data_IF_172424402907
#
_entry.id   IF_172424402907
#
_cell.length_a   1.000
_cell.length_b   1.000
_cell.length_c   1.000
_cell.angle_alpha   90.00
_cell.angle_beta   90.00
_cell.angle_gamma   90.00
#
_symmetry.space_group_name_H-M   'P 1'
#
loop_
_entity.id
_entity.type
_entity.pdbx_description
1 polymer ?
#
# COMPACT_ATOMS: atom_id res chain seq x y z
N UNK A 1 -4.81 3.14 -12.42
CA UNK A 1 -4.10 4.46 -11.73
C UNK A 1 -3.05 4.77 -13.35
N UNK A 2 -1.82 4.06 -13.03
CA UNK A 2 -0.52 4.17 -14.06
C UNK A 2 -1.09 4.98 -15.33
N UNK A 3 -1.87 3.78 -16.25
CA UNK A 3 -2.17 3.66 -17.33
C UNK A 3 -3.10 5.06 -17.84
N UNK A 4 -3.98 5.40 -16.84
CA UNK A 4 -5.08 6.28 -16.78
C UNK A 4 -3.68 7.39 -16.90
N UNK A 5 -2.92 7.94 -15.94
CA UNK A 5 -2.07 9.05 -16.03
C UNK A 5 -1.35 9.28 -17.35
N UNK A 6 -0.76 8.12 -17.82
CA UNK A 6 0.12 7.94 -19.44
C UNK A 6 -0.92 8.63 -20.28
N UNK A 7 -1.94 7.94 -20.26
CA UNK A 7 -2.81 8.28 -21.55
C UNK A 7 -3.45 9.31 -21.39
N UNK A 8 -3.82 10.24 -20.20
CA UNK A 8 -3.84 11.88 -20.51
C UNK A 8 -2.15 12.51 -20.42
N UNK A 9 -1.06 11.97 -19.82
CA UNK A 9 -0.06 12.99 -20.19
C UNK A 9 0.09 12.89 -22.10
N UNK A 10 -0.25 11.68 -22.84
CA UNK A 10 -0.21 11.70 -23.87
C UNK A 10 -1.23 12.80 -25.17
N UNK A 11 -2.27 12.34 -24.36
CA UNK A 11 -3.40 13.41 -25.00
C UNK A 11 -2.97 14.93 -24.62
N UNK A 12 -2.34 15.29 -23.54
CA UNK A 12 -2.18 16.76 -23.60
C UNK A 12 -1.35 17.04 -24.05
N UNK A 13 0.42 16.19 -24.68
CA UNK A 13 1.04 16.63 -25.24
C UNK A 13 0.57 16.84 -26.61
N UNK A 14 -0.14 15.57 -27.54
CA UNK A 14 -0.46 15.76 -28.65
C UNK A 14 -1.69 16.60 -29.14
N UNK A 15 -2.18 17.82 -27.93
CA UNK A 15 -3.12 18.77 -28.08
C UNK A 15 -2.02 20.13 -29.36
N UNK A 16 -2.83 20.78 -30.15
CA UNK A 16 -2.12 21.34 -30.58
C UNK A 16 -1.94 22.66 -29.88
N UNK A 17 -0.61 23.32 -29.89
CA UNK A 17 0.45 24.00 -28.84
C UNK A 17 0.58 25.66 -29.80
N UNK A 18 0.31 26.59 -29.75
CA UNK A 18 0.55 28.05 -30.41
C UNK A 18 2.11 28.21 -29.77
N UNK A 19 3.03 27.88 -29.29
CA UNK A 19 4.33 27.47 -29.18
C UNK A 19 4.77 26.40 -29.32
N UNK A 20 5.38 25.84 -30.31
CA UNK A 20 5.94 24.90 -31.06
C UNK A 20 7.55 24.66 -30.41
N UNK A 21 7.70 26.29 -29.85
CA UNK A 21 9.93 25.93 -29.69
C UNK A 21 10.24 25.49 -28.49
N UNK A 22 9.09 25.87 -27.75
CA UNK A 22 9.49 25.71 -26.10
C UNK A 22 9.07 24.77 -25.51
N UNK A 23 9.52 23.36 -24.65
CA UNK A 23 8.94 22.43 -24.09
C UNK A 23 7.81 22.74 -23.44
N UNK A 24 6.77 22.00 -23.53
CA UNK A 24 5.31 22.24 -22.16
C UNK A 24 5.94 21.80 -21.52
N UNK A 25 4.91 22.67 -20.37
CA UNK A 25 4.75 22.32 -18.68
C UNK A 25 3.62 21.69 -18.73
N UNK A 26 3.30 20.31 -18.05
CA UNK A 26 2.05 19.80 -17.36
C UNK A 26 2.63 19.40 -16.31
N UNK A 27 1.24 20.19 -15.56
CA UNK A 27 1.00 19.97 -14.17
C UNK A 27 -0.19 19.15 -14.11
N UNK A 28 0.09 17.35 -13.47
CA UNK A 28 -0.65 17.00 -12.92
C UNK A 28 -1.21 16.76 -11.65
N UNK A 29 -2.36 17.05 -11.24
CA UNK A 29 -2.83 16.39 -10.10
C UNK A 29 -3.50 15.22 -9.59
N UNK A 30 -3.07 14.34 -8.98
CA UNK A 30 -4.25 12.87 -8.68
C UNK A 30 -4.86 13.66 -7.48
N UNK A 31 -5.67 13.30 -7.11
CA UNK A 31 -7.29 12.92 -6.39
C UNK A 31 -8.10 12.12 -6.29
N UNK A 32 -8.49 11.94 -4.98
CA UNK A 32 -8.96 10.76 -4.55
C UNK A 32 -8.79 9.78 -3.40
N UNK A 33 -9.26 8.46 -3.02
CA UNK A 33 -8.80 7.82 -1.93
C UNK A 33 -7.88 6.81 -2.31
N UNK A 34 -6.77 6.44 -2.23
CA UNK A 34 -5.99 5.33 -1.90
C UNK A 34 -6.74 3.71 -1.50
N UNK A 35 -6.52 3.02 -1.92
CA UNK A 35 -6.83 1.34 -1.80
C UNK A 35 -5.80 0.92 -0.13
N UNK A 36 -6.67 0.42 0.70
CA UNK A 36 -6.37 -0.22 1.84
C UNK A 36 -4.77 -0.68 1.60
N UNK A 37 -3.83 -0.73 2.75
CA UNK A 37 -2.86 -0.82 2.07
C UNK A 37 -1.68 0.17 1.57
N UNK A 38 -2.10 0.86 0.48
CA UNK A 38 -1.08 1.35 -0.36
C UNK A 38 -0.98 3.00 0.37
N UNK A 39 0.28 3.53 0.27
CA UNK A 39 0.45 4.38 0.24
C UNK A 39 1.05 5.55 -0.39
N UNK A 40 1.19 6.76 -0.47
CA UNK A 40 1.80 7.36 -1.35
C UNK A 40 3.30 7.32 -2.03
N UNK A 41 3.93 6.49 -1.07
CA UNK A 41 5.76 6.40 -0.84
C UNK A 41 5.49 4.91 -2.14
N UNK A 42 4.27 4.33 -2.07
CA UNK A 42 4.15 3.45 -3.39
C UNK A 42 3.69 3.82 -4.21
N UNK A 43 3.73 4.96 -4.97
CA UNK A 43 3.47 5.50 -5.83
C UNK A 43 4.93 6.19 -6.84
N UNK A 44 5.07 5.23 -7.25
CA UNK A 44 6.48 5.41 -8.25
C UNK A 44 6.10 6.35 -9.88
N UNK A 45 5.76 7.89 -9.16
CA UNK A 45 5.19 8.73 -9.75
C UNK A 45 6.57 9.78 -11.01
N UNK A 46 7.92 9.26 -10.26
CA UNK A 46 8.85 9.94 -11.33
C UNK A 46 9.22 9.10 -12.26
N UNK A 47 8.75 7.37 -11.98
CA UNK A 47 9.36 6.81 -13.34
C UNK A 47 8.37 7.27 -14.47
N UNK A 48 6.75 7.93 -14.24
CA UNK A 48 5.91 8.35 -15.05
C UNK A 48 6.39 9.52 -15.94
N UNK A 49 7.09 10.13 -15.01
CA UNK A 49 7.19 12.01 -15.49
C UNK A 49 8.53 11.55 -16.26
N UNK A 50 9.98 10.75 -16.09
CA UNK A 50 10.94 10.43 -16.67
C UNK A 50 10.29 9.74 -18.22
N UNK A 51 9.49 8.99 -18.50
CA UNK A 51 8.89 8.17 -19.66
C UNK A 51 8.79 9.52 -20.71
N UNK A 52 8.62 10.80 -20.02
CA UNK A 52 7.90 11.59 -20.91
C UNK A 52 8.98 13.36 -21.04
N UNK A 53 10.09 13.20 -20.41
CA UNK A 53 11.23 13.49 -20.28
C UNK A 53 11.29 14.72 -21.85
N UNK A 54 11.40 13.79 -22.70
CA UNK A 54 11.64 14.41 -24.25
C UNK A 54 10.41 14.95 -24.72
N UNK A 55 9.09 14.64 -24.28
CA UNK A 55 7.98 15.70 -24.44
C UNK A 55 7.56 17.16 -23.76
N UNK A 56 8.64 17.14 -22.58
CA UNK A 56 8.31 17.96 -22.03
C UNK A 56 8.20 17.97 -20.73
N UNK A 57 8.15 19.37 -19.69
CA UNK A 57 8.09 19.51 -18.21
C UNK A 57 7.07 18.73 -17.90
N UNK A 58 7.33 17.47 -16.97
CA UNK A 58 6.25 17.15 -16.52
C UNK A 58 6.37 17.11 -14.80
N UNK A 59 5.48 17.64 -13.74
CA UNK A 59 5.41 17.24 -12.69
C UNK A 59 4.25 16.70 -12.38
N UNK A 60 4.18 15.84 -11.18
CA UNK A 60 3.06 15.20 -10.74
C UNK A 60 2.85 14.96 -9.36
N UNK A 61 1.62 15.19 -8.87
CA UNK A 61 1.56 15.68 -7.46
C UNK A 61 0.58 14.83 -6.95
N UNK A 62 0.72 14.67 -5.82
CA UNK A 62 0.09 13.02 -5.20
C UNK A 62 -0.43 13.35 -3.55
N UNK A 63 -0.17 15.05 -2.72
CA UNK A 63 -0.81 15.69 -2.25
C UNK A 63 -2.19 15.66 -1.41
N UNK A 64 -3.10 15.35 -2.81
CA UNK A 64 -4.34 15.45 -2.61
C UNK A 64 -4.98 14.04 -2.30
N UNK A 65 -4.10 12.68 -2.19
CA UNK A 65 -4.65 11.74 -2.32
C UNK A 65 -4.87 11.50 -1.15
N UNK A 66 -5.99 10.44 -0.46
CA UNK A 66 -6.49 10.13 0.80
C UNK A 66 -5.76 9.01 0.99
N UNK A 67 -5.18 8.87 2.08
CA UNK A 67 -4.89 7.09 2.65
C UNK A 67 -6.34 6.76 3.29
N UNK A 68 -6.57 5.38 2.93
CA UNK A 68 -7.55 5.17 3.85
C UNK A 68 -7.06 4.54 5.02
N UNK A 69 -7.81 4.59 6.20
CA UNK A 69 -7.30 4.20 7.70
C UNK A 69 -6.07 4.81 7.95
N UNK A 70 -5.72 5.71 7.89
CA UNK A 70 -4.68 6.50 8.29
C UNK A 70 -5.00 7.20 9.60
N UNK A 71 -6.76 7.74 9.91
CA UNK A 71 -7.17 7.55 11.07
C UNK A 71 -7.30 6.88 12.54
N UNK A 72 -7.51 5.66 11.79
CA UNK A 72 -7.63 4.60 12.37
C UNK A 72 -6.36 4.17 12.83
N UNK A 73 -5.22 3.62 11.79
CA UNK A 73 -4.16 3.47 12.45
C UNK A 73 -3.54 4.19 13.35
N UNK A 74 -3.20 5.61 13.35
CA UNK A 74 -2.97 6.52 14.32
C UNK A 74 -4.02 6.11 15.57
N UNK A 75 -4.82 5.78 15.66
CA UNK A 75 -6.18 5.87 16.49
C UNK A 75 -5.60 4.44 17.59
N UNK A 76 -5.31 3.25 16.34
CA UNK A 76 -4.73 1.61 17.01
C UNK A 76 -3.12 2.63 18.21
N UNK A 77 -2.02 3.31 17.45
CA UNK A 77 -1.07 3.60 17.86
C UNK A 77 -1.35 4.37 18.86
N UNK A 78 -2.37 5.50 19.32
CA UNK A 78 -2.41 6.25 20.27
C UNK A 78 -3.46 5.04 21.66
N UNK A 79 -4.05 4.07 20.74
CA UNK A 79 -4.47 2.99 21.96
C UNK A 79 -3.57 2.27 22.51
N UNK A 80 -2.31 1.58 21.78
CA UNK A 80 -1.31 0.57 22.06
C UNK A 80 -0.65 1.56 23.00
N UNK A 81 -0.06 2.74 22.63
CA UNK A 81 0.52 3.70 23.62
C UNK A 81 -0.14 3.75 24.75
N UNK A 82 -1.50 3.75 25.37
CA UNK A 82 -2.18 4.54 26.05
C UNK A 82 -2.34 2.63 27.12
N UNK A 83 -2.58 1.70 26.35
CA UNK A 83 -2.33 0.47 27.36
C UNK A 83 -1.27 0.15 28.42
N UNK A 84 0.23 0.57 28.25
CA UNK A 84 0.96 -0.12 28.82
C UNK A 84 1.88 -1.53 28.63
N UNK A 85 1.13 -1.97 27.63
CA UNK A 85 1.28 -3.42 27.06
C UNK A 85 3.23 -3.45 26.32
N UNK A 86 3.40 -4.74 27.03
CA UNK A 86 4.59 -5.06 26.38
C UNK A 86 4.48 -4.89 24.67
N UNK A 87 6.03 -4.91 24.61
CA UNK A 87 5.99 -4.92 22.88
C UNK A 87 5.34 -6.03 22.37
N UNK A 88 5.53 -7.02 23.08
CA UNK A 88 4.93 -8.47 22.48
C UNK A 88 3.44 -8.35 22.33
N UNK A 89 2.75 -7.84 23.79
CA UNK A 89 1.43 -8.26 23.48
C UNK A 89 0.97 -6.80 22.43
N UNK A 90 1.39 -5.70 22.17
CA UNK A 90 1.22 -4.75 20.99
C UNK A 90 1.43 -5.49 19.58
N UNK A 91 2.35 -6.73 19.70
CA UNK A 91 2.85 -7.21 18.14
C UNK A 91 1.53 -7.79 18.11
N UNK A 92 0.81 -8.75 19.23
CA UNK A 92 -0.31 -9.51 18.59
C UNK A 92 -1.27 -8.95 18.42
N UNK A 93 -1.76 -7.93 19.54
CA UNK A 93 -2.60 -7.14 19.39
C UNK A 93 -2.74 -6.52 18.03
N UNK A 94 -1.91 -6.08 17.03
CA UNK A 94 -1.74 -5.46 16.04
C UNK A 94 -2.06 -6.94 14.95
N UNK A 95 -1.40 -7.90 15.29
CA UNK A 95 -1.78 -9.14 14.52
C UNK A 95 -3.20 -9.67 14.49
N UNK A 96 -3.97 -9.60 15.64
CA UNK A 96 -4.82 -9.55 15.74
C UNK A 96 -6.00 -8.60 14.87
N UNK A 97 -5.78 -7.34 15.23
CA UNK A 97 -6.96 -6.39 14.43
C UNK A 97 -6.34 -6.28 12.88
N UNK A 98 -5.18 -6.80 12.44
CA UNK A 98 -4.88 -7.28 10.87
C UNK A 98 -5.85 -8.74 10.50
N UNK A 99 -5.56 -9.20 11.16
CA UNK A 99 -6.69 -11.18 11.13
C UNK A 99 -8.12 -10.70 11.23
N UNK A 100 -8.58 -9.56 11.73
CA UNK A 100 -10.18 -9.66 11.85
C UNK A 100 -10.43 -8.95 10.70
N UNK A 101 -9.48 -8.11 9.87
CA UNK A 101 -9.93 -7.96 8.18
C UNK A 101 -9.89 -9.02 7.35
N UNK A 102 -9.06 -9.99 7.59
CA UNK A 102 -8.97 -10.69 6.59
C UNK A 102 -10.35 -12.61 7.11
N UNK A 103 -10.96 -12.45 6.14
CA UNK A 103 -12.56 -13.64 6.66
C UNK A 103 -11.76 -14.72 6.97
N UNK A 104 -10.48 -15.30 6.14
CA UNK A 104 -10.04 -16.56 6.28
C UNK A 104 -8.90 -16.64 7.47
N UNK A 105 -8.57 -15.66 8.28
CA UNK A 105 -8.09 -15.62 9.16
C UNK A 105 -8.45 -15.87 10.56
N UNK A 106 -9.86 -15.59 10.39
CA UNK A 106 -10.56 -16.29 11.56
C UNK A 106 -10.53 -17.86 12.19
N UNK A 107 -10.19 -18.32 11.22
CA UNK A 107 -9.27 -19.79 11.81
C UNK A 107 -8.30 -20.29 11.72
N UNK A 108 -7.46 -19.02 12.52
CA UNK A 108 -6.51 -19.14 12.68
C UNK A 108 -5.45 -18.49 13.81
N UNK A 109 -4.73 -19.17 14.68
CA UNK A 109 -4.51 -18.76 15.75
C UNK A 109 -3.26 -18.32 15.70
N UNK A 110 -3.69 -16.80 16.22
CA UNK A 110 -2.82 -15.68 16.16
C UNK A 110 -1.98 -15.39 16.91
N UNK A 111 -2.30 -16.25 17.96
CA UNK A 111 -1.04 -16.32 18.86
C UNK A 111 0.04 -17.53 18.79
N UNK A 112 -0.22 -18.34 18.02
CA UNK A 112 0.87 -19.35 17.97
C UNK A 112 1.78 -19.02 16.69
N UNK A 113 0.63 -18.21 15.72
CA UNK A 113 1.48 -17.71 14.81
C UNK A 113 2.25 -16.39 14.85
N UNK A 114 2.43 -15.52 15.98
CA UNK A 114 3.11 -14.86 16.44
C UNK A 114 4.26 -15.19 16.95
N UNK A 115 3.99 -15.93 17.63
CA UNK A 115 4.99 -17.13 18.90
C UNK A 115 6.35 -17.20 17.64
N UNK A 116 5.37 -17.81 16.33
CA UNK A 116 6.65 -18.41 15.18
C UNK A 116 7.09 -17.63 14.75
N UNK A 117 6.89 -16.27 14.60
CA UNK A 117 7.40 -15.22 13.98
C UNK A 117 8.23 -14.66 15.24
N UNK A 118 8.19 -14.56 16.38
CA UNK A 118 9.28 -14.22 17.33
C UNK A 118 9.86 -15.13 17.73
N UNK A 119 10.09 -16.40 17.06
CA UNK A 119 10.79 -17.58 17.83
C UNK A 119 12.23 -17.58 17.03
N UNK A 120 12.04 -16.91 15.97
CA UNK A 120 13.21 -16.86 15.36
C UNK A 120 14.08 -16.30 14.40
N UNK A 121 15.05 -16.16 13.84
CA UNK A 121 16.04 -15.06 13.05
C UNK A 121 16.48 -15.22 11.60
N UNK A 122 15.08 -16.25 11.19
CA UNK A 122 14.86 -16.33 9.37
C UNK A 122 13.60 -16.36 9.81
N UNK A 123 13.62 -15.05 8.30
CA UNK A 123 12.27 -14.31 8.10
C UNK A 123 11.60 -15.24 7.13
N UNK A 124 12.51 -16.28 5.86
CA UNK A 124 11.78 -16.75 4.99
C UNK A 124 11.22 -18.76 6.03
N UNK A 125 11.67 -18.66 6.89
CA UNK A 125 10.94 -20.24 7.33
C UNK A 125 9.83 -19.19 7.80
N UNK A 126 9.87 -18.65 8.41
CA UNK A 126 8.36 -17.98 9.37
C UNK A 126 7.13 -17.50 7.92
N UNK A 127 7.78 -17.06 6.56
CA UNK A 127 6.50 -16.62 5.76
C UNK A 127 6.24 -18.03 5.04
N UNK A 128 7.24 -18.96 4.88
CA UNK A 128 6.85 -20.39 3.88
C UNK A 128 5.58 -20.92 5.40
N UNK A 129 5.86 -20.91 6.23
CA UNK A 129 4.88 -21.31 7.51
C UNK A 129 3.67 -20.31 7.00
N UNK A 130 3.68 -19.41 6.81
CA UNK A 130 2.79 -18.60 7.04
C UNK A 130 2.02 -19.10 5.68
N UNK A 131 2.50 -18.97 4.45
CA UNK A 131 1.94 -19.31 3.05
C UNK A 131 1.65 -20.94 3.35
N UNK A 132 1.81 -21.80 3.99
CA UNK A 132 1.35 -22.78 4.29
C UNK A 132 -0.16 -23.26 5.00
N UNK A 133 -0.04 -22.61 6.06
CA UNK A 133 -1.06 -21.94 6.82
C UNK A 133 -2.68 -21.32 5.93
N UNK A 134 -1.64 -20.19 5.24
CA UNK A 134 -2.56 -19.78 4.37
C UNK A 134 -3.63 -20.72 2.90
N UNK A 135 -2.10 -21.67 2.70
CA UNK A 135 -2.79 -22.74 1.44
C UNK A 135 -3.73 -23.46 2.32
N UNK A 136 -3.88 -24.05 3.51
CA UNK A 136 -4.15 -24.94 3.77
C UNK A 136 -5.55 -24.73 4.70
N UNK A 137 -6.00 -22.95 4.84
CA UNK A 137 -7.47 -22.69 4.97
C UNK A 137 -7.92 -21.82 3.38
N UNK A 138 -7.12 -22.08 2.75
CA UNK A 138 -7.67 -21.49 0.80
C UNK A 138 -7.94 -22.92 0.44
N UNK A 139 -7.39 -24.26 0.75
CA UNK A 139 -7.58 -25.24 0.20
C UNK A 139 -8.74 -26.25 0.47
N UNK A 140 -9.32 -25.89 1.57
CA UNK A 140 -10.38 -26.46 2.50
C UNK A 140 -12.18 -26.14 2.08
N UNK A 141 -11.83 -25.07 0.58
CA UNK A 141 -13.24 -24.63 0.24
C UNK A 141 -13.64 -25.69 -1.04
N UNK A 142 -13.20 -26.83 -1.12
CA UNK A 142 -13.55 -28.06 -1.93
C UNK A 142 -13.58 -29.48 -1.32
N UNK A 143 -14.90 -29.92 -0.79
CA UNK A 143 -15.02 -31.47 -0.34
C UNK A 143 -15.64 -31.16 1.15
#
# INVERSE_FOLDING_TARGET
MYSRCRAKIRELLARHRKNTVKAPILKIRLEGTLANGVTKIDLDLMSIAEEFRDGGIIEISHERLLTKGLEERIAALRSLRESGASIEERGIHLLLEYAKQVPAASKLDIRELFELLAERKDEEEAMRRLEELIKTLSGGAAG
#
